data_IF_622530484381
#
_entry.id   IF_622530484381
#
_cell.length_a   1.000
_cell.length_b   1.000
_cell.length_c   1.000
_cell.angle_alpha   90.00
_cell.angle_beta   90.00
_cell.angle_gamma   90.00
#
_symmetry.space_group_name_H-M   'P 1'
#
loop_
_entity.id
_entity.type
_entity.pdbx_description
1 polymer ?
#
# COMPACT_ATOMS: atom_id res chain seq x y z
N UNK A 1 67.89 -31.96 -43.77
CA UNK A 1 68.33 -30.37 -43.64
C UNK A 1 66.86 -29.84 -42.48
N UNK A 2 67.17 -29.33 -41.51
CA UNK A 2 66.45 -28.34 -40.09
C UNK A 2 65.62 -29.17 -39.34
N UNK A 3 65.91 -29.86 -38.04
CA UNK A 3 65.51 -29.00 -36.85
C UNK A 3 64.02 -28.70 -36.63
N UNK A 4 63.15 -28.86 -35.86
CA UNK A 4 63.51 -29.33 -33.99
C UNK A 4 62.13 -30.20 -33.62
N UNK A 5 62.33 -30.94 -32.87
CA UNK A 5 62.92 -31.22 -31.26
C UNK A 5 61.45 -30.62 -30.79
N UNK A 6 60.67 -32.02 -29.94
CA UNK A 6 60.96 -31.77 -28.59
C UNK A 6 59.33 -31.21 -27.90
N UNK A 7 58.36 -31.46 -26.72
CA UNK A 7 58.66 -33.16 -25.86
C UNK A 7 58.19 -33.33 -24.69
N UNK A 8 57.43 -34.31 -24.42
CA UNK A 8 56.66 -34.73 -22.99
C UNK A 8 55.75 -33.89 -22.66
N UNK A 9 54.33 -34.62 -22.07
CA UNK A 9 54.07 -34.81 -20.70
C UNK A 9 52.21 -34.48 -20.53
N UNK A 10 51.62 -35.60 -20.16
CA UNK A 10 51.48 -36.27 -19.28
C UNK A 10 50.40 -35.27 -18.57
N UNK A 11 48.79 -34.96 -18.09
CA UNK A 11 48.60 -34.32 -17.51
C UNK A 11 47.49 -34.86 -16.70
N UNK A 12 47.85 -34.84 -15.00
CA UNK A 12 47.33 -35.33 -14.43
C UNK A 12 45.37 -35.13 -14.00
N UNK A 13 44.93 -35.88 -12.75
CA UNK A 13 43.49 -35.73 -12.98
C UNK A 13 42.86 -34.63 -11.97
N UNK A 14 43.87 -34.07 -10.85
CA UNK A 14 43.39 -33.40 -10.20
C UNK A 14 43.16 -31.27 -10.47
N UNK A 15 42.10 -31.80 -11.34
CA UNK A 15 41.67 -30.77 -12.43
C UNK A 15 40.44 -30.11 -11.68
N UNK A 16 40.05 -30.60 -10.95
CA UNK A 16 38.17 -30.37 -10.81
C UNK A 16 37.30 -29.80 -10.00
N UNK A 17 38.30 -28.94 -8.98
CA UNK A 17 37.57 -28.27 -7.55
C UNK A 17 37.75 -27.30 -7.88
N UNK A 18 38.43 -26.00 -8.84
CA UNK A 18 38.25 -24.85 -8.98
C UNK A 18 37.27 -24.37 -10.11
N UNK A 19 36.70 -25.31 -10.68
CA UNK A 19 35.37 -24.71 -11.71
C UNK A 19 33.99 -24.88 -10.32
N UNK A 20 34.44 -25.75 -9.70
CA UNK A 20 33.15 -26.23 -8.79
C UNK A 20 33.32 -24.96 -7.82
N UNK A 21 33.96 -24.24 -7.52
CA UNK A 21 34.44 -23.01 -6.32
C UNK A 21 33.53 -21.90 -7.19
N UNK A 22 34.07 -21.85 -8.28
CA UNK A 22 33.79 -20.66 -8.62
C UNK A 22 32.67 -20.61 -9.35
N UNK A 23 31.60 -21.69 -9.99
CA UNK A 23 30.71 -22.22 -9.89
C UNK A 23 29.74 -21.95 -8.99
N UNK A 24 29.43 -22.45 -7.56
CA UNK A 24 29.21 -22.70 -6.25
C UNK A 24 29.13 -20.63 -5.67
N UNK A 25 29.69 -19.98 -6.43
CA UNK A 25 30.13 -18.46 -6.38
C UNK A 25 29.26 -17.76 -6.76
N UNK A 26 28.99 -18.24 -8.23
CA UNK A 26 28.36 -17.26 -9.37
C UNK A 26 26.57 -17.95 -9.01
N UNK A 27 26.26 -19.18 -8.48
CA UNK A 27 25.44 -19.70 -8.05
C UNK A 27 24.64 -18.94 -6.97
N UNK A 28 25.40 -18.12 -5.79
CA UNK A 28 25.71 -17.42 -4.20
C UNK A 28 25.30 -16.15 -5.10
N UNK A 29 25.91 -16.06 -6.10
CA UNK A 29 25.59 -14.26 -6.23
C UNK A 29 23.96 -14.08 -7.01
N UNK A 30 23.41 -15.31 -7.79
CA UNK A 30 22.44 -15.43 -8.60
C UNK A 30 21.58 -15.55 -7.50
N UNK A 31 21.17 -16.45 -6.32
CA UNK A 31 20.84 -16.64 -5.37
C UNK A 31 20.04 -15.03 -4.57
N UNK A 32 21.16 -14.25 -5.02
CA UNK A 32 21.06 -12.52 -4.11
C UNK A 32 19.65 -11.85 -4.84
N UNK A 33 20.08 -12.40 -6.07
CA UNK A 33 19.45 -10.86 -7.04
C UNK A 33 17.71 -11.87 -7.17
N UNK A 34 17.32 -13.09 -6.76
CA UNK A 34 16.24 -13.73 -6.76
C UNK A 34 15.64 -13.54 -5.88
N UNK A 35 16.04 -12.39 -4.94
CA UNK A 35 14.84 -12.18 -3.81
C UNK A 35 14.47 -10.66 -4.73
N UNK A 36 13.53 -10.88 -6.02
CA UNK A 36 12.75 -10.20 -6.27
C UNK A 36 11.22 -10.09 -5.88
N UNK A 37 10.96 -9.10 -4.94
CA UNK A 37 9.43 -8.66 -4.93
C UNK A 37 8.90 -9.30 -3.79
N UNK A 38 9.41 -9.08 -2.64
CA UNK A 38 8.39 -8.22 -1.03
C UNK A 38 9.28 -7.06 -1.13
N UNK A 39 8.85 -5.72 -1.27
CA UNK A 39 9.43 -4.13 -0.98
C UNK A 39 10.30 -4.66 0.32
N UNK A 40 11.38 -4.00 0.03
CA UNK A 40 12.15 -3.57 1.41
C UNK A 40 11.50 -3.01 2.88
N UNK A 41 11.01 -3.88 3.29
CA UNK A 41 10.95 -3.44 4.98
C UNK A 41 11.94 -3.52 5.28
N UNK A 42 12.36 -2.22 5.75
CA UNK A 42 13.38 -2.40 6.95
C UNK A 42 13.11 -3.12 8.00
N UNK A 43 13.99 -3.87 8.26
CA UNK A 43 13.77 -4.83 9.68
C UNK A 43 12.82 -4.35 10.39
N UNK A 44 11.61 -4.74 10.98
CA UNK A 44 10.54 -4.34 11.96
C UNK A 44 11.40 -4.14 12.92
N UNK A 45 11.59 -2.57 12.96
CA UNK A 45 11.93 -2.28 14.52
C UNK A 45 11.10 -3.05 15.23
N UNK A 46 11.68 -3.82 16.15
CA UNK A 46 10.64 -4.67 17.52
C UNK A 46 10.69 -2.85 18.31
N UNK A 47 9.54 -2.43 18.50
CA UNK A 47 9.12 -1.86 19.82
C UNK A 47 10.23 -1.55 20.96
N UNK A 48 10.21 -0.51 21.69
CA UNK A 48 11.23 -0.53 23.03
C UNK A 48 10.10 -1.59 24.17
N UNK A 49 11.07 -2.41 24.77
CA UNK A 49 10.58 -2.86 26.27
C UNK A 49 9.27 -2.83 26.67
N UNK A 50 9.74 -1.40 26.89
CA UNK A 50 8.23 -0.90 27.96
C UNK A 50 7.26 -0.14 26.64
N UNK A 51 7.20 -0.59 25.59
CA UNK A 51 5.82 0.14 24.58
C UNK A 51 4.74 -1.56 24.75
N UNK A 52 3.86 -0.90 24.89
CA UNK A 52 2.48 -1.55 24.97
C UNK A 52 1.75 -1.36 23.45
N UNK A 53 0.76 -2.11 22.64
CA UNK A 53 0.14 -2.30 21.63
C UNK A 53 -1.13 -1.40 22.31
N UNK A 54 -1.24 -0.18 21.35
CA UNK A 54 -2.41 0.42 22.21
C UNK A 54 -3.67 -0.21 21.83
N UNK A 55 -3.88 -1.61 21.15
CA UNK A 55 -4.95 -2.03 20.87
C UNK A 55 -5.41 -3.50 21.55
N UNK A 56 -4.34 -4.26 21.88
CA UNK A 56 -4.15 -5.36 22.79
C UNK A 56 -3.35 -5.26 23.88
N UNK A 57 -2.45 -4.07 24.55
CA UNK A 57 -2.03 -3.64 25.28
C UNK A 57 -0.64 -5.15 25.79
N UNK A 58 -0.50 -5.32 24.56
CA UNK A 58 0.86 -6.98 24.85
C UNK A 58 2.05 -6.12 24.09
N UNK A 59 2.72 -7.15 24.94
CA UNK A 59 4.43 -6.47 24.49
C UNK A 59 4.58 -6.90 23.24
N UNK A 60 6.14 -6.52 22.60
CA UNK A 60 6.46 -6.63 21.22
C UNK A 60 5.77 -6.64 19.92
N UNK A 61 5.22 -5.57 19.41
CA UNK A 61 4.43 -5.42 18.19
C UNK A 61 4.09 -3.88 18.29
N UNK A 62 4.22 -3.36 17.23
CA UNK A 62 3.36 -1.82 17.08
C UNK A 62 1.84 -2.57 16.87
N UNK A 63 1.08 -1.43 16.88
CA UNK A 63 -0.62 -1.27 16.77
C UNK A 63 -0.48 -1.90 14.94
N UNK A 64 0.27 -1.58 14.07
CA UNK A 64 0.52 -1.58 12.85
C UNK A 64 0.39 -3.58 12.77
N UNK A 65 1.32 -3.81 13.20
CA UNK A 65 1.48 -5.38 13.46
C UNK A 65 0.71 -6.37 14.37
N UNK A 66 -0.22 -5.76 14.67
CA UNK A 66 -1.10 -6.26 15.99
C UNK A 66 -1.45 -7.38 15.38
N UNK A 67 -1.49 -8.75 16.01
CA UNK A 67 -2.05 -10.17 15.67
C UNK A 67 -3.79 -9.85 15.84
N UNK A 68 -4.42 -9.06 16.85
CA UNK A 68 -5.64 -8.63 17.11
C UNK A 68 -6.27 -7.87 15.71
N UNK A 69 -5.39 -6.84 15.36
CA UNK A 69 -5.92 -6.05 14.43
C UNK A 69 -6.78 -6.49 13.67
N UNK A 70 -7.73 -6.03 13.13
CA UNK A 70 -9.03 -5.95 11.74
C UNK A 70 -8.14 -5.92 10.69
N UNK A 71 -7.79 -6.36 9.94
CA UNK A 71 -7.97 -6.62 8.57
C UNK A 71 -8.39 -5.34 8.04
N UNK A 72 -7.41 -4.35 7.19
CA UNK A 72 -7.88 -3.15 6.59
C UNK A 72 -9.08 -3.80 5.86
N UNK A 73 -10.18 -3.52 5.99
CA UNK A 73 -11.60 -4.07 4.96
C UNK A 73 -11.03 -4.29 3.66
N UNK A 74 -11.54 -5.05 2.72
CA UNK A 74 -11.28 -5.16 1.79
C UNK A 74 -11.31 -3.99 0.65
N UNK A 75 -11.67 -2.89 1.09
CA UNK A 75 -12.31 -1.56 0.37
C UNK A 75 -11.48 -0.43 0.21
N UNK A 76 -11.65 -0.06 -1.13
CA UNK A 76 -10.73 1.36 -1.39
C UNK A 76 -10.59 2.58 -0.28
N UNK A 77 -11.65 2.54 0.52
CA UNK A 77 -11.85 3.80 1.40
C UNK A 77 -11.77 3.25 3.35
N UNK A 78 -11.58 4.12 3.89
CA UNK A 78 -11.57 3.53 5.64
C UNK A 78 -12.95 2.99 5.80
N UNK A 79 -14.07 3.92 5.33
CA UNK A 79 -15.54 3.51 5.74
C UNK A 79 -16.15 2.77 4.89
N UNK A 80 -16.78 1.38 5.25
CA UNK A 80 -17.71 0.32 4.49
C UNK A 80 -18.56 0.57 4.64
N UNK A 81 -19.60 1.27 5.15
CA UNK A 81 -21.02 1.08 5.22
C UNK A 81 -21.92 2.18 4.42
N UNK A 82 -23.18 1.70 4.42
CA UNK A 82 -24.21 2.35 2.98
C UNK A 82 -24.40 3.51 3.19
N UNK A 83 -24.43 4.09 4.18
CA UNK A 83 -24.51 5.64 4.55
C UNK A 83 -23.81 6.33 3.78
N UNK A 84 -24.21 7.73 3.49
CA UNK A 84 -23.30 9.22 2.91
C UNK A 84 -22.64 9.21 4.67
N UNK A 85 -20.94 9.32 4.36
CA UNK A 85 -20.33 10.10 5.62
C UNK A 85 -19.68 11.09 4.49
N UNK A 86 -19.26 12.28 6.16
CA UNK A 86 -18.35 13.22 6.00
C UNK A 86 -16.66 12.63 5.80
N UNK A 87 -16.13 12.96 4.89
CA UNK A 87 -14.82 12.82 4.16
C UNK A 87 -14.06 13.70 3.94
N UNK A 88 -12.79 13.45 4.67
CA UNK A 88 -11.49 14.04 4.46
C UNK A 88 -10.51 13.65 3.10
N UNK A 89 -10.57 14.30 2.12
CA UNK A 89 -9.52 14.05 0.94
C UNK A 89 -8.21 14.69 0.96
N UNK A 90 -6.71 14.38 0.25
CA UNK A 90 -5.69 14.89 0.42
C UNK A 90 -5.26 14.02 -1.33
N UNK A 91 -5.30 14.99 -2.00
CA UNK A 91 -4.98 14.61 -3.39
C UNK A 91 -3.67 14.51 -3.36
N UNK A 92 -2.95 12.82 -4.08
CA UNK A 92 -1.67 12.34 -4.11
C UNK A 92 -0.46 13.18 -5.03
N UNK A 93 -1.16 13.91 -5.80
CA UNK A 93 -0.25 15.15 -6.76
C UNK A 93 -0.28 16.35 -6.53
N UNK A 94 -1.01 16.85 -6.47
CA UNK A 94 -0.81 18.82 -5.87
C UNK A 94 -1.02 18.62 -4.57
N UNK A 95 -1.26 17.56 -3.24
CA UNK A 95 -1.25 18.01 -2.19
C UNK A 95 -2.53 18.73 -1.40
N UNK A 96 -3.29 19.13 -2.43
CA UNK A 96 -4.83 19.79 -2.07
C UNK A 96 -5.46 18.84 -1.37
N UNK A 97 -5.80 19.68 0.14
CA UNK A 97 -7.12 19.22 0.72
C UNK A 97 -8.45 19.45 0.25
N UNK A 98 -9.36 18.79 0.85
CA UNK A 98 -10.70 19.20 0.89
C UNK A 98 -11.55 18.39 1.59
N UNK A 99 -12.71 18.58 1.61
CA UNK A 99 -13.20 17.80 2.43
C UNK A 99 -14.98 18.15 2.39
N UNK A 100 -16.01 17.03 2.57
CA UNK A 100 -17.20 17.25 1.43
C UNK A 100 -18.23 15.65 1.93
N UNK A 101 -19.04 16.48 3.06
CA UNK A 101 -20.26 15.76 3.40
C UNK A 101 -20.91 14.85 2.45
N UNK A 102 -19.81 14.76 0.74
CA UNK A 102 -20.93 13.61 0.16
C UNK A 102 -19.74 12.28 -0.24
N UNK A 103 -19.11 11.80 0.95
CA UNK A 103 -18.35 10.58 0.92
C UNK A 103 -19.49 9.04 1.04
N UNK A 104 -18.83 8.14 0.46
CA UNK A 104 -19.84 6.66 0.24
C UNK A 104 -18.12 5.66 0.60
N UNK A 105 -18.61 4.47 1.21
CA UNK A 105 -17.68 3.59 0.62
C UNK A 105 -17.52 3.56 -0.74
N UNK A 106 -15.69 3.01 -1.08
CA UNK A 106 -15.39 2.98 -1.77
C UNK A 106 -15.71 3.60 -3.51
N UNK A 107 -15.76 5.02 -2.81
CA UNK A 107 -16.20 6.32 -4.17
C UNK A 107 -15.36 7.48 -3.76
N UNK A 108 -14.88 7.73 -4.72
CA UNK A 108 -13.94 9.01 -4.73
C UNK A 108 -14.41 10.32 -5.32
N UNK A 109 -13.51 11.54 -4.77
CA UNK A 109 -13.76 12.62 -5.86
C UNK A 109 -12.68 13.00 -6.48
N UNK A 110 -13.09 13.59 -7.05
CA UNK A 110 -11.85 13.92 -8.34
C UNK A 110 -11.45 15.40 -8.23
N UNK A 111 -9.59 15.44 -8.31
CA UNK A 111 -9.06 16.68 -7.52
C UNK A 111 -9.41 17.93 -8.69
N UNK A 112 -10.05 18.71 -8.53
CA UNK A 112 -9.98 19.71 -9.70
C UNK A 112 -9.54 20.76 -10.15
N UNK A 113 -7.89 20.54 -9.49
CA UNK A 113 -6.26 21.02 -10.29
C UNK A 113 -6.04 19.84 -11.17
N UNK A 114 -6.09 18.42 -10.87
CA UNK A 114 -5.24 17.18 -11.20
C UNK A 114 -6.30 16.25 -12.32
N UNK A 115 -7.37 15.99 -11.89
CA UNK A 115 -8.87 15.50 -12.70
C UNK A 115 -8.29 13.91 -12.29
N UNK A 116 -7.82 13.91 -11.03
CA UNK A 116 -7.70 12.34 -11.05
C UNK A 116 -8.47 12.01 -9.60
N UNK A 117 -9.36 10.93 -9.65
CA UNK A 117 -10.11 9.91 -8.94
C UNK A 117 -9.22 9.92 -7.75
N UNK A 118 -9.91 10.93 -6.37
CA UNK A 118 -8.99 10.63 -4.90
C UNK A 118 -9.86 10.09 -4.15
N UNK A 119 -9.51 8.87 -3.36
CA UNK A 119 -10.27 8.33 -2.34
C UNK A 119 -10.09 8.77 -0.82
N UNK A 120 -11.08 9.25 0.15
CA UNK A 120 -10.82 9.84 1.02
C UNK A 120 -9.68 8.90 2.08
N UNK A 121 -9.17 9.64 3.12
CA UNK A 121 -8.31 9.00 4.21
C UNK A 121 -8.86 9.11 5.09
N UNK A 122 -10.04 9.70 5.52
CA UNK A 122 -10.63 9.44 6.93
C UNK A 122 -11.90 9.69 6.11
N UNK A 123 -12.50 8.70 7.10
CA UNK A 123 -14.35 9.08 7.31
C UNK A 123 -14.85 9.11 8.23
N UNK A 124 -16.25 9.73 8.37
CA UNK A 124 -16.82 9.88 9.63
C UNK A 124 -18.08 9.85 9.39
N UNK A 125 -19.18 9.71 10.38
CA UNK A 125 -20.56 9.73 10.48
C UNK A 125 -20.61 11.13 10.12
N UNK A 126 -22.12 11.18 9.69
CA UNK A 126 -22.79 12.85 9.47
C UNK A 126 -23.57 12.50 10.68
N UNK A 127 -24.17 11.57 11.20
CA UNK A 127 -25.38 11.59 11.88
C UNK A 127 -24.50 11.92 13.42
N UNK A 128 -25.12 13.12 14.07
CA UNK A 128 -24.65 13.24 15.72
C UNK A 128 -25.63 12.36 16.57
N UNK A 129 -24.84 11.90 17.60
CA UNK A 129 -25.49 11.38 18.67
C UNK A 129 -27.31 11.34 18.76
N UNK A 130 -27.63 12.83 18.74
CA UNK A 130 -29.41 12.86 19.08
C UNK A 130 -29.81 12.51 17.42
N UNK A 131 -29.54 12.46 16.15
CA UNK A 131 -29.66 11.78 15.04
C UNK A 131 -29.57 13.31 14.07
N UNK A 132 -28.74 14.46 14.70
CA UNK A 132 -28.99 15.86 13.84
C UNK A 132 -27.72 15.36 12.78
N UNK A 133 -27.64 15.98 11.43
CA UNK A 133 -27.10 15.72 10.20
C UNK A 133 -26.39 17.16 10.42
N UNK A 134 -24.63 17.42 10.66
CA UNK A 134 -23.87 17.81 10.26
C UNK A 134 -23.72 19.24 8.88
N UNK A 135 -24.00 18.52 8.40
CA UNK A 135 -24.23 18.57 7.08
C UNK A 135 -25.27 19.93 6.57
N UNK A 136 -24.96 21.21 5.94
CA UNK A 136 -25.72 21.66 5.27
C UNK A 136 -26.61 21.22 4.28
N UNK A 137 -27.84 20.65 4.13
CA UNK A 137 -28.65 20.07 2.99
C UNK A 137 -28.62 20.71 1.87
N UNK A 138 -28.59 22.54 2.18
CA UNK A 138 -29.27 23.21 0.71
C UNK A 138 -27.71 23.79 -0.41
N UNK A 139 -26.79 23.53 0.63
CA UNK A 139 -25.62 23.26 0.19
C UNK A 139 -25.02 22.36 -1.06
N UNK A 140 -25.76 22.27 -2.29
CA UNK A 140 -25.01 21.51 -3.61
C UNK A 140 -23.48 21.75 -3.42
N UNK A 141 -23.17 20.05 -3.62
CA UNK A 141 -21.65 19.56 -4.07
C UNK A 141 -21.18 19.76 -5.65
N UNK A 142 -20.12 19.45 -5.80
CA UNK A 142 -19.87 19.31 -7.45
C UNK A 142 -19.72 18.32 -7.58
N UNK A 143 -21.04 17.30 -8.30
CA UNK A 143 -21.42 16.45 -9.01
C UNK A 143 -20.55 15.57 -10.13
N UNK A 144 -20.12 16.72 -10.70
CA UNK A 144 -19.27 16.17 -11.87
C UNK A 144 -17.84 16.15 -11.28
N UNK A 145 -17.60 15.97 -10.26
CA UNK A 145 -16.05 15.59 -9.50
C UNK A 145 -16.54 14.60 -8.22
N UNK A 146 -17.86 14.14 -8.22
CA UNK A 146 -18.13 13.22 -7.44
C UNK A 146 -18.72 12.16 -8.15
N UNK A 147 -17.43 10.93 -7.76
CA UNK A 147 -17.65 9.10 -8.68
C UNK A 147 -18.82 8.83 -7.98
N UNK A 148 -19.59 8.61 -7.06
CA UNK A 148 -20.92 8.57 -6.92
C UNK A 148 -21.96 8.69 -8.05
N UNK A 149 -22.00 10.50 -7.60
CA UNK A 149 -23.16 10.82 -8.60
C UNK A 149 -22.62 10.68 -9.99
N UNK A 150 -21.02 10.52 -10.32
CA UNK A 150 -21.09 9.90 -12.26
C UNK A 150 -21.49 8.75 -12.52
N UNK A 151 -21.19 7.39 -11.79
CA UNK A 151 -21.70 6.13 -11.18
C UNK A 151 -23.21 6.09 -11.48
N UNK A 152 -24.19 6.77 -10.96
CA UNK A 152 -25.39 6.97 -10.91
C UNK A 152 -26.39 7.80 -12.08
N UNK A 153 -25.08 8.68 -12.47
CA UNK A 153 -25.79 9.25 -13.33
C UNK A 153 -26.97 10.68 -12.90
N UNK A 154 -27.06 10.57 -11.61
CA UNK A 154 -28.00 11.37 -10.86
C UNK A 154 -27.16 12.01 -9.56
N UNK A 155 -27.73 12.90 -8.86
CA UNK A 155 -27.44 13.40 -7.46
C UNK A 155 -27.70 12.62 -6.28
N UNK A 156 -26.33 12.27 -5.99
CA UNK A 156 -25.99 10.75 -5.16
C UNK A 156 -26.64 10.90 -3.69
N UNK A 157 -26.99 12.38 -3.28
CA UNK A 157 -27.72 12.36 -1.89
C UNK A 157 -29.36 11.98 -1.71
N UNK A 158 -29.82 11.62 -3.33
CA UNK A 158 -31.36 10.66 -3.34
C UNK A 158 -31.18 9.24 -2.62
N UNK A 159 -29.91 9.26 -2.69
CA UNK A 159 -29.36 7.96 -2.39
C UNK A 159 -29.36 7.58 -0.84
N UNK A 160 -30.24 6.73 0.00
CA UNK A 160 -30.10 6.27 1.43
C UNK A 160 -29.30 5.77 2.07
#
# INVERSE_FOLDING_TARGET
>A
QALSSSLYKSASPYGSLNNIVDGLSSLTEHFSDLSLSSEARKPSKRPPPNYLCHLCFNKGHYIKDCPQARPKGEGLTPYQGKKRCFGEYKCPKCKRKWMSGNSWANMGQECIKCHINVYPHKQRPLEKPDGLDVSDQSKEHPQHLCEKCKVLGYYCRRVQ
#
